data_IF_060855389204
#
_entry.id   IF_060855389204
#
_cell.length_a   1.000
_cell.length_b   1.000
_cell.length_c   1.000
_cell.angle_alpha   90.00
_cell.angle_beta   90.00
_cell.angle_gamma   90.00
#
_symmetry.space_group_name_H-M   'P 1'
#
loop_
_entity.id
_entity.type
_entity.pdbx_description
1 polymer ?
#
# COMPACT_ATOMS: atom_id res chain seq x y z
N UNK A 1 -3.28 31.91 20.51
CA UNK A 1 -4.29 31.33 21.46
C UNK A 1 -5.22 30.51 20.99
N UNK A 2 -5.75 30.35 19.90
CA UNK A 2 -6.94 29.32 19.61
C UNK A 2 -6.29 27.57 19.96
N UNK A 3 -5.07 27.87 19.35
CA UNK A 3 -4.38 26.46 18.91
C UNK A 3 -3.44 25.84 20.53
N UNK A 4 -3.38 26.58 21.64
CA UNK A 4 -2.95 26.12 22.52
C UNK A 4 -4.16 26.10 23.85
N UNK A 5 -5.46 26.73 23.61
CA UNK A 5 -6.37 26.02 24.02
C UNK A 5 -6.72 24.49 23.54
N UNK A 6 -6.83 24.50 22.17
CA UNK A 6 -6.78 22.87 21.41
C UNK A 6 -5.52 21.62 22.35
N UNK A 7 -4.60 22.52 22.43
CA UNK A 7 -3.90 21.05 23.12
C UNK A 7 -4.31 20.56 24.51
N UNK A 8 -4.40 22.02 25.25
CA UNK A 8 -5.09 21.72 26.31
C UNK A 8 -5.73 21.08 26.89
N UNK A 9 -7.04 21.16 25.66
CA UNK A 9 -8.48 20.14 26.32
C UNK A 9 -8.20 18.79 25.59
N UNK A 10 -7.30 18.48 24.92
CA UNK A 10 -6.51 17.26 24.43
C UNK A 10 -6.19 16.42 25.04
N UNK A 11 -4.95 16.97 25.96
CA UNK A 11 -4.59 16.75 27.34
C UNK A 11 -5.11 15.98 28.19
N UNK A 12 -6.25 17.21 28.81
CA UNK A 12 -7.46 16.98 30.04
C UNK A 12 -8.17 15.85 29.55
N UNK A 13 -8.53 15.54 28.22
CA UNK A 13 -9.46 14.48 27.63
C UNK A 13 -8.57 13.08 28.44
N UNK A 14 -7.26 13.07 27.71
CA UNK A 14 -6.72 12.12 27.58
C UNK A 14 -6.39 11.89 29.21
N UNK A 15 -6.30 12.88 29.92
CA UNK A 15 -6.27 12.76 31.44
C UNK A 15 -7.53 12.08 32.00
N UNK A 16 -8.68 12.41 31.67
CA UNK A 16 -10.16 12.16 32.35
C UNK A 16 -10.49 10.80 31.96
N UNK A 17 -9.75 9.93 30.57
CA UNK A 17 -10.12 8.79 29.80
C UNK A 17 -11.66 8.82 29.68
N UNK A 18 -11.92 10.15 29.05
CA UNK A 18 -13.26 10.78 28.20
C UNK A 18 -12.79 9.84 26.74
N UNK A 19 -13.97 9.37 25.75
CA UNK A 19 -14.02 9.14 24.83
C UNK A 19 -13.56 10.46 23.59
N UNK A 20 -12.06 9.71 22.95
CA UNK A 20 -12.09 10.86 22.10
C UNK A 20 -12.42 10.97 21.34
N UNK A 21 -13.23 12.65 21.29
CA UNK A 21 -13.90 12.55 19.47
C UNK A 21 -13.22 12.31 18.32
N UNK A 22 -13.93 12.11 17.52
CA UNK A 22 -13.19 12.29 15.74
C UNK A 22 -12.33 13.14 15.72
N UNK A 23 -12.21 14.19 15.76
CA UNK A 23 -11.38 15.31 15.76
C UNK A 23 -10.19 15.23 16.68
N UNK A 24 -10.45 14.18 17.91
CA UNK A 24 -9.02 14.25 18.70
C UNK A 24 -8.20 12.90 18.40
N UNK A 25 -8.75 12.05 17.74
CA UNK A 25 -8.34 11.23 17.34
C UNK A 25 -7.61 11.55 15.41
N UNK A 26 -7.67 12.77 14.72
CA UNK A 26 -7.22 13.17 14.05
C UNK A 26 -6.06 13.74 14.34
N UNK A 27 -5.93 14.78 15.30
CA UNK A 27 -5.14 15.44 15.77
C UNK A 27 -3.64 14.33 16.04
N UNK A 28 -4.50 13.42 16.58
CA UNK A 28 -2.85 12.49 17.28
C UNK A 28 -2.22 11.89 16.30
N UNK A 29 -2.93 11.89 15.49
CA UNK A 29 -2.49 11.23 13.58
C UNK A 29 -1.73 12.48 13.03
N UNK A 30 -1.67 13.17 13.52
CA UNK A 30 -0.60 14.59 12.90
C UNK A 30 0.32 14.83 13.81
N UNK A 31 -0.24 14.75 14.52
CA UNK A 31 1.09 15.11 15.73
C UNK A 31 2.22 14.27 16.54
N UNK A 32 3.92 14.47 15.83
CA UNK A 32 5.14 13.96 15.68
C UNK A 32 5.70 14.27 17.56
N UNK A 33 5.18 13.37 18.42
CA UNK A 33 5.41 13.12 19.43
C UNK A 33 7.11 13.38 20.15
N UNK A 34 7.73 13.32 18.77
CA UNK A 34 9.53 12.92 18.88
C UNK A 34 10.03 14.53 18.58
N UNK A 35 9.26 15.24 18.15
CA UNK A 35 9.77 16.59 17.55
C UNK A 35 9.13 17.65 17.80
N UNK A 36 8.16 17.30 18.63
CA UNK A 36 6.97 18.17 19.43
C UNK A 36 6.64 19.20 18.39
N UNK A 37 6.09 19.08 16.75
CA UNK A 37 6.02 19.63 15.70
C UNK A 37 5.05 18.38 14.96
N UNK A 38 3.57 19.70 14.16
CA UNK A 38 2.79 18.90 13.82
C UNK A 38 3.33 18.35 12.28
N UNK A 39 3.57 16.78 12.01
CA UNK A 39 3.33 16.17 10.57
C UNK A 39 2.54 16.99 9.90
N UNK A 40 3.41 17.55 8.54
CA UNK A 40 2.92 18.40 7.09
C UNK A 40 1.69 17.01 6.93
N UNK A 41 0.26 17.81 6.46
CA UNK A 41 -0.50 16.91 6.45
C UNK A 41 -0.28 16.51 5.05
N UNK A 42 -0.65 14.68 4.73
CA UNK A 42 -0.28 14.07 3.28
C UNK A 42 -1.35 14.62 2.15
N UNK A 43 -0.24 14.99 1.50
CA UNK A 43 -0.30 15.19 0.45
C UNK A 43 -0.45 14.42 -0.90
N UNK A 44 -1.92 14.11 -1.26
CA UNK A 44 -1.84 13.09 -2.51
C UNK A 44 -0.97 13.48 -3.45
N UNK A 45 -0.09 13.02 -4.41
CA UNK A 45 0.84 12.57 -4.98
C UNK A 45 0.47 12.63 -6.86
N UNK A 46 0.51 13.79 -7.69
CA UNK A 46 -0.04 14.21 -9.02
C UNK A 46 0.25 12.89 -9.32
N UNK A 47 0.25 12.73 -10.65
CA UNK A 47 0.98 11.87 -11.67
C UNK A 47 2.15 12.75 -11.89
N UNK A 48 2.34 13.49 -11.98
CA UNK A 48 3.40 14.35 -12.70
C UNK A 48 4.63 14.09 -11.47
N UNK A 49 3.91 14.21 -10.07
CA UNK A 49 5.03 13.85 -9.02
C UNK A 49 5.60 12.51 -8.85
N UNK A 50 4.51 11.61 -9.08
CA UNK A 50 4.74 9.87 -9.32
C UNK A 50 5.79 9.59 -10.35
N UNK A 51 5.80 10.56 -11.56
CA UNK A 51 6.28 10.35 -12.74
C UNK A 51 8.29 11.06 -12.85
N UNK A 52 7.96 12.40 -12.00
CA UNK A 52 9.29 12.65 -11.47
C UNK A 52 10.28 11.98 -10.42
N UNK A 53 9.16 11.24 -9.43
CA UNK A 53 9.95 10.50 -8.42
C UNK A 53 10.45 9.49 -9.13
N UNK A 54 9.96 8.51 -9.78
CA UNK A 54 10.45 6.92 -10.23
C UNK A 54 10.76 7.24 -12.14
N UNK A 55 11.12 8.18 -12.68
CA UNK A 55 11.30 8.34 -13.57
C UNK A 55 10.34 7.91 -14.72
N UNK A 56 10.38 8.30 -16.42
CA UNK A 56 9.39 8.21 -16.64
C UNK A 56 8.98 6.77 -17.18
N UNK A 57 10.01 5.98 -17.44
CA UNK A 57 10.08 4.60 -18.34
C UNK A 57 9.35 3.74 -16.94
N UNK A 58 9.80 3.75 -15.59
CA UNK A 58 9.14 3.48 -14.54
C UNK A 58 7.53 4.10 -14.26
N UNK A 59 7.14 5.02 -14.92
CA UNK A 59 6.27 5.68 -15.01
C UNK A 59 4.96 4.99 -15.93
N UNK A 60 5.71 4.59 -17.15
CA UNK A 60 5.15 3.72 -18.30
C UNK A 60 4.53 2.35 -17.96
N UNK A 61 5.23 2.14 -16.85
CA UNK A 61 5.01 0.55 -16.18
C UNK A 61 4.62 0.47 -14.96
N UNK A 62 4.38 2.03 -14.01
CA UNK A 62 3.45 1.74 -13.35
C UNK A 62 1.82 2.18 -13.57
N UNK A 63 1.82 3.12 -14.88
CA UNK A 63 0.40 3.13 -15.36
C UNK A 63 0.32 1.71 -16.06
N UNK A 64 0.55 0.84 -16.50
CA UNK A 64 0.31 -0.48 -17.13
C UNK A 64 -0.35 -0.95 -16.48
N UNK A 65 0.64 -1.08 -14.93
CA UNK A 65 0.11 -2.37 -14.02
C UNK A 65 -1.35 -1.68 -13.32
N UNK A 66 -1.49 -0.49 -13.29
CA UNK A 66 -2.72 -0.29 -13.05
C UNK A 66 -3.56 -0.10 -13.58
N UNK A 67 -3.80 0.13 -15.07
CA UNK A 67 -4.66 -0.25 -16.23
C UNK A 67 -4.90 -1.83 -15.84
N UNK A 68 -3.80 -2.97 -15.93
CA UNK A 68 -4.39 -4.15 -15.25
C UNK A 68 -4.77 -4.56 -14.36
N UNK A 69 -4.66 -4.06 -13.21
CA UNK A 69 -5.20 -4.33 -12.15
C UNK A 69 -6.75 -3.51 -12.01
N UNK A 70 -7.24 -2.46 -12.62
CA UNK A 70 -8.26 -1.75 -12.88
C UNK A 70 -9.20 -2.21 -13.56
N UNK A 71 -8.62 -3.19 -15.10
CA UNK A 71 -9.20 -3.75 -15.74
C UNK A 71 -10.22 -4.81 -15.29
N UNK A 72 -9.50 -5.90 -13.84
CA UNK A 72 -10.24 -6.78 -13.63
C UNK A 72 -10.87 -6.48 -12.41
N UNK A 73 -10.60 -6.05 -11.57
CA UNK A 73 -10.92 -4.96 -10.42
C UNK A 73 -11.79 -3.87 -9.91
N UNK A 74 -12.51 -3.82 -9.61
CA UNK A 74 -13.42 -2.55 -9.40
C UNK A 74 -12.66 -2.76 -7.72
N UNK A 75 -12.09 -1.20 -6.95
CA UNK A 75 -11.59 -1.59 -5.56
C UNK A 75 -11.58 0.24 -5.31
N UNK A 76 -11.54 0.50 -4.31
CA UNK A 76 -11.61 1.12 -3.77
C UNK A 76 -9.41 1.52 -3.71
N UNK A 77 -9.61 2.76 -3.70
CA UNK A 77 -8.19 3.52 -3.95
C UNK A 77 -8.14 4.39 -3.05
N UNK A 78 -6.75 3.96 -2.29
CA UNK A 78 -6.18 4.46 -0.75
C UNK A 78 -4.80 5.05 -1.04
N UNK A 79 -4.10 6.42 -1.01
CA UNK A 79 -2.86 6.76 -1.12
C UNK A 79 -2.82 7.06 0.56
N UNK A 80 -0.96 6.69 0.70
CA UNK A 80 -0.88 7.27 2.02
C UNK A 80 1.30 7.16 1.83
N UNK A 81 1.64 7.56 2.58
CA UNK A 81 2.89 7.79 2.92
C UNK A 81 3.52 6.06 2.91
N UNK A 82 4.45 6.25 2.63
CA UNK A 82 4.92 4.48 1.93
C UNK A 82 5.75 3.94 3.25
N UNK A 83 5.67 4.90 4.57
CA UNK A 83 6.51 4.58 5.68
C UNK A 83 7.55 4.82 5.50
N UNK A 84 8.78 4.24 6.33
CA UNK A 84 10.26 4.47 6.63
C UNK A 84 11.20 4.41 4.94
N UNK A 85 10.80 3.51 3.90
CA UNK A 85 11.29 2.92 3.32
C UNK A 85 11.22 3.53 2.16
N UNK A 86 9.83 3.85 1.35
CA UNK A 86 9.21 4.34 0.40
C UNK A 86 8.68 5.98 0.87
N UNK A 87 8.20 6.77 -0.49
CA UNK A 87 8.08 8.16 -0.08
C UNK A 87 6.30 7.75 -0.24
N UNK A 88 5.68 7.36 -1.03
CA UNK A 88 4.02 7.10 -1.41
C UNK A 88 3.77 5.30 -1.54
N UNK A 89 2.57 5.22 -1.35
CA UNK A 89 1.50 3.77 -1.24
C UNK A 89 0.63 4.57 -1.67
N UNK A 90 0.54 3.42 -3.25
CA UNK A 90 -0.85 3.23 -3.59
C UNK A 90 -1.94 2.05 -3.26
N UNK A 91 -2.58 1.80 -2.57
CA UNK A 91 -3.55 0.33 -2.31
C UNK A 91 -4.88 0.19 -3.34
N UNK A 92 -4.59 -0.49 -3.32
CA UNK A 92 -5.78 -1.50 -3.84
C UNK A 92 -7.34 -2.06 -3.05
N UNK A 93 -7.94 -1.51 -2.29
CA UNK A 93 -8.84 -2.26 -1.22
C UNK A 93 -9.97 -2.65 -1.64
N UNK A 94 -10.94 -3.32 -0.89
CA UNK A 94 -12.19 -3.60 -0.95
C UNK A 94 -12.62 -4.30 0.52
N UNK A 95 -13.63 -4.25 0.93
CA UNK A 95 -14.14 -4.94 2.28
C UNK A 95 -13.03 -4.71 3.13
N UNK A 96 -12.68 -3.65 3.59
CA UNK A 96 -11.52 -4.03 4.68
C UNK A 96 -10.47 -4.39 4.40
N UNK A 97 -10.23 -5.57 3.36
CA UNK A 97 -8.88 -5.87 2.99
C UNK A 97 -8.20 -5.19 1.37
N UNK A 98 -6.83 -5.55 2.02
CA UNK A 98 -6.07 -5.01 0.41
C UNK A 98 -6.17 -5.89 -0.55
N UNK A 99 -5.97 -5.88 -1.74
CA UNK A 99 -5.80 -6.65 -2.81
C UNK A 99 -3.91 -6.23 -3.15
N UNK A 100 -3.56 -5.60 -3.41
CA UNK A 100 -2.44 -4.74 -3.39
C UNK A 100 -2.07 -4.15 -3.22
N UNK A 101 -0.82 -3.08 -2.95
CA UNK A 101 -0.32 -1.75 -3.01
C UNK A 101 1.16 -1.91 -3.99
N UNK A 102 1.15 -0.47 -4.47
CA UNK A 102 2.21 -0.30 -5.23
C UNK A 102 2.81 0.90 -4.18
N UNK A 103 3.89 1.12 -4.51
CA UNK A 103 5.11 1.81 -3.55
C UNK A 103 5.90 2.83 -4.85
N UNK A 104 6.29 4.17 -4.50
CA UNK A 104 7.31 4.87 -5.12
C UNK A 104 8.31 5.30 -4.03
N UNK A 105 9.54 5.49 -4.72
CA UNK A 105 10.31 5.89 -4.31
C UNK A 105 11.58 6.41 -5.41
N UNK A 106 11.88 7.18 -4.71
CA UNK A 106 13.56 7.66 -6.18
C UNK A 106 13.87 7.02 -6.83
N UNK A 107 13.78 6.68 -8.17
CA UNK A 107 13.83 5.49 -9.17
C UNK A 107 13.80 4.26 -9.27
N UNK A 108 12.30 3.97 -8.52
CA UNK A 108 11.69 2.31 -7.80
C UNK A 108 10.60 2.48 -7.86
N UNK A 109 9.68 1.56 -8.30
CA UNK A 109 8.66 0.76 -8.54
C UNK A 109 8.78 0.04 -7.42
N UNK A 110 7.83 -0.43 -6.49
CA UNK A 110 7.51 -1.60 -5.86
C UNK A 110 6.11 -1.87 -5.78
N UNK A 111 5.67 -3.21 -5.48
CA UNK A 111 4.35 -4.04 -5.85
C UNK A 111 4.21 -4.69 -4.55
N UNK A 112 3.31 -5.30 -3.99
CA UNK A 112 3.38 -5.61 -2.63
C UNK A 112 2.10 -6.20 -2.87
N UNK A 113 2.06 -7.48 -2.29
CA UNK A 113 1.23 -8.40 -2.13
C UNK A 113 0.82 -9.17 -0.50
N UNK A 114 -0.06 -9.44 -0.02
CA UNK A 114 -0.01 -10.01 1.15
C UNK A 114 -0.59 -11.81 1.09
N UNK A 115 0.12 -12.42 1.45
CA UNK A 115 -0.80 -13.84 1.33
C UNK A 115 -1.02 -14.24 2.72
N UNK A 116 -2.72 -14.86 3.59
CA UNK A 116 -2.75 -15.30 4.45
C UNK A 116 -2.48 -16.66 4.37
N UNK A 117 -2.67 -17.51 5.22
CA UNK A 117 -2.64 -19.20 5.67
C UNK A 117 -3.31 -19.76 4.27
N UNK A 118 -4.35 -19.27 3.86
CA UNK A 118 -5.47 -19.99 2.54
C UNK A 118 -4.58 -19.48 1.41
N UNK A 119 -4.41 -18.74 0.97
CA UNK A 119 -3.72 -18.14 -0.20
C UNK A 119 -2.14 -18.48 -0.23
N UNK A 120 -1.77 -18.63 0.88
CA UNK A 120 -0.35 -19.34 0.72
C UNK A 120 -0.09 -20.57 -0.08
N UNK A 121 -1.35 -21.39 1.01
CA UNK A 121 -1.32 -23.09 0.44
C UNK A 121 -1.95 -23.16 -1.24
N UNK A 122 -2.51 -22.14 -1.83
CA UNK A 122 -2.88 -21.52 -3.33
C UNK A 122 -1.77 -21.66 -4.01
N UNK A 123 -1.15 -20.82 -3.49
CA UNK A 123 0.29 -20.19 -4.13
C UNK A 123 1.16 -21.77 -4.00
N UNK A 124 1.22 -22.66 -3.16
CA UNK A 124 2.03 -23.56 -3.00
C UNK A 124 1.57 -24.54 -4.44
N UNK A 125 0.26 -24.39 -4.05
CA UNK A 125 -0.07 -25.75 -5.23
C UNK A 125 -0.27 -25.28 -6.57
N UNK A 126 0.03 -24.15 -6.86
CA UNK A 126 0.26 -23.25 -8.25
C UNK A 126 1.59 -22.92 -8.68
N UNK A 127 2.75 -23.68 -7.65
CA UNK A 127 4.06 -22.79 -7.52
C UNK A 127 4.90 -22.57 -8.85
N UNK A 128 4.61 -23.99 -9.51
CA UNK A 128 5.10 -24.45 -10.83
C UNK A 128 4.93 -23.48 -12.11
N UNK A 129 3.71 -22.70 -11.74
CA UNK A 129 3.68 -22.10 -12.74
C UNK A 129 4.14 -19.98 -12.66
N UNK A 130 4.45 -19.79 -11.45
CA UNK A 130 5.83 -18.87 -11.37
C UNK A 130 6.77 -18.70 -11.94
N UNK A 131 7.22 -17.61 -12.33
CA UNK A 131 8.80 -17.32 -12.58
C UNK A 131 9.13 -17.53 -11.47
N UNK A 132 10.63 -17.93 -11.53
CA UNK A 132 11.81 -18.78 -10.82
C UNK A 132 11.84 -17.70 -9.82
N UNK A 133 12.19 -15.96 -10.39
CA UNK A 133 12.16 -14.80 -9.74
C UNK A 133 11.13 -15.00 -8.61
N UNK A 134 9.78 -14.86 -8.78
CA UNK A 134 8.48 -15.16 -7.97
C UNK A 134 8.79 -15.75 -6.86
N UNK A 135 9.01 -16.92 -7.28
CA UNK A 135 9.18 -17.97 -6.61
C UNK A 135 10.65 -17.57 -5.33
N UNK A 136 12.28 -17.15 -5.51
CA UNK A 136 12.74 -16.84 -4.86
C UNK A 136 12.43 -15.36 -4.14
N UNK A 137 11.78 -14.64 -4.19
CA UNK A 137 11.43 -13.74 -3.63
C UNK A 137 10.14 -13.72 -2.91
N UNK A 138 9.66 -15.09 -3.03
CA UNK A 138 8.41 -15.81 -1.68
C UNK A 138 8.84 -16.70 -1.03
N UNK A 139 9.78 -17.48 -1.41
CA UNK A 139 10.92 -18.02 -0.54
C UNK A 139 11.87 -17.24 0.89
N UNK A 140 12.36 -15.93 0.23
CA UNK A 140 12.59 -15.02 1.08
C UNK A 140 12.17 -14.15 1.67
N UNK A 141 10.37 -13.93 1.54
CA UNK A 141 9.28 -13.09 1.94
C UNK A 141 9.46 -13.52 3.37
N UNK A 142 9.01 -12.58 4.48
CA UNK A 142 8.61 -12.13 5.79
C UNK A 142 6.95 -12.68 5.73
N UNK A 143 7.16 -14.26 6.36
CA UNK A 143 5.34 -14.21 7.25
C UNK A 143 5.63 -13.27 8.68
N UNK A 144 4.32 -12.35 8.73
CA UNK A 144 3.67 -11.73 9.68
C UNK A 144 2.66 -12.64 10.25
N UNK A 145 2.14 -11.89 11.39
CA UNK A 145 0.54 -12.34 12.10
C UNK A 145 -0.44 -12.27 10.61
N UNK A 146 -0.41 -11.37 10.22
CA UNK A 146 -1.81 -10.89 8.94
C UNK A 146 -1.21 -12.05 7.67
N UNK A 147 0.15 -12.21 7.45
CA UNK A 147 0.00 -12.67 6.29
C UNK A 147 2.05 -13.04 5.85
N UNK A 148 2.25 -13.31 4.66
CA UNK A 148 3.76 -13.47 4.11
C UNK A 148 3.58 -12.11 3.52
N UNK A 149 4.21 -10.81 3.43
CA UNK A 149 4.57 -10.15 2.51
C UNK A 149 5.43 -9.93 1.57
N UNK A 150 4.61 -9.78 0.67
CA UNK A 150 5.73 -10.40 -0.82
C UNK A 150 6.38 -8.77 -0.95
N UNK A 151 7.31 -8.31 -1.44
CA UNK A 151 7.72 -7.23 -1.98
C UNK A 151 8.47 -7.28 -3.30
N UNK A 152 8.09 -6.60 -4.75
CA UNK A 152 8.68 -6.87 -5.90
C UNK A 152 9.25 -5.71 -6.14
N UNK A 153 10.61 -5.48 -6.54
CA UNK A 153 10.97 -4.38 -7.28
C UNK A 153 10.82 -4.07 -8.92
N UNK A 154 9.48 -3.50 -9.63
CA UNK A 154 9.31 -3.78 -10.69
C UNK A 154 10.30 -2.75 -11.83
N UNK A 155 10.85 -3.58 -12.58
CA UNK A 155 11.80 -2.75 -13.57
C UNK A 155 11.22 -2.72 -14.79
N UNK A 156 10.14 -3.58 -15.35
CA UNK A 156 9.78 -3.93 -17.06
C UNK A 156 8.64 -4.54 -16.58
N UNK A 157 8.03 -4.73 -17.31
CA UNK A 157 6.67 -5.50 -17.78
C UNK A 157 6.47 -7.17 -17.68
N UNK A 158 7.92 -7.79 -17.67
CA UNK A 158 7.94 -9.09 -17.72
C UNK A 158 7.08 -9.86 -16.42
N UNK A 159 7.29 -9.38 -15.20
CA UNK A 159 6.61 -10.09 -14.07
C UNK A 159 5.19 -9.62 -14.00
N UNK A 160 4.47 -9.12 -14.96
CA UNK A 160 3.34 -8.66 -14.85
C UNK A 160 2.04 -10.01 -14.88
N UNK A 161 2.61 -11.30 -16.19
CA UNK A 161 1.23 -12.29 -15.97
C UNK A 161 1.40 -12.63 -14.43
N UNK A 162 2.85 -12.67 -13.69
CA UNK A 162 3.33 -13.41 -12.38
C UNK A 162 1.87 -12.89 -11.19
N UNK A 163 2.11 -11.13 -11.62
CA UNK A 163 1.41 -10.32 -10.34
C UNK A 163 -0.10 -10.45 -10.98
N UNK A 164 -0.86 -10.53 -11.91
CA UNK A 164 -1.88 -10.98 -12.14
C UNK A 164 -2.31 -12.50 -11.39
N UNK A 165 -1.56 -13.61 -11.66
CA UNK A 165 -1.62 -14.75 -10.93
C UNK A 165 -1.58 -14.48 -9.54
N UNK A 166 -0.64 -13.58 -9.22
CA UNK A 166 -1.14 -13.61 -7.53
C UNK A 166 -2.11 -12.65 -7.20
N UNK A 167 -2.56 -11.95 -8.03
CA UNK A 167 -3.86 -11.43 -7.63
C UNK A 167 -5.08 -12.17 -7.55
N UNK A 168 -5.25 -13.17 -8.16
CA UNK A 168 -6.42 -13.87 -8.76
C UNK A 168 -6.24 -15.48 -7.33
N UNK A 169 -5.34 -15.30 -7.33
CA UNK A 169 -4.98 -16.51 -5.28
C UNK A 169 -5.57 -15.07 -4.15
N UNK A 170 -5.32 -14.08 -4.31
CA UNK A 170 -5.73 -12.92 -3.23
C UNK A 170 -7.23 -12.93 -3.76
N UNK A 171 -7.64 -12.34 -5.08
CA UNK A 171 -9.07 -12.33 -5.15
C UNK A 171 -9.55 -12.82 -6.64
N UNK A 172 -11.02 -13.26 -6.52
CA UNK A 172 -10.63 -13.07 -8.19
C UNK A 172 -11.69 -12.18 -8.91
N UNK A 173 -11.16 -11.59 -9.86
CA UNK A 173 -11.94 -10.59 -10.96
C UNK A 173 -13.15 -10.12 -10.68
N UNK A 174 -13.58 -8.82 -10.22
CA UNK A 174 -15.13 -8.40 -10.07
C UNK A 174 -15.61 -7.41 -10.29
N UNK A 175 -14.76 -7.39 -11.81
CA UNK A 175 -15.44 -6.60 -13.19
C UNK A 175 -15.92 -7.61 -14.24
N UNK A 176 -16.89 -7.31 -14.79
CA UNK A 176 -17.35 -8.12 -16.02
C UNK A 176 -16.23 -8.25 -17.04
N UNK A 177 -16.04 -9.49 -17.58
CA UNK A 177 -15.13 -9.41 -18.82
C UNK A 177 -16.02 -8.78 -19.73
N UNK A 178 -15.03 -7.91 -19.85
CA UNK A 178 -15.99 -7.52 -21.46
C UNK A 178 -15.68 -8.33 -22.84
#
# INVERSE_FOLDING_TARGET
MKMELLLIIITQDAYIGQRFTKRSSYLCGIYDKTANTMKEPFQIPTSKDIENLIGTDLYDVWNSLCQRIEKSYEMELLWNRGGKAWTYEYKYRKGGKTLCALYAKEKTLGFMVILGKDERAKFEIQRGQFSNEVQMIYDAATTFHDGKWIMFELKDTKLFNDMERLLLIKRKPNRKAE
#
